data_IF_351815628208
#
_entry.id   IF_351815628208
#
_cell.length_a   1.000
_cell.length_b   1.000
_cell.length_c   1.000
_cell.angle_alpha   90.00
_cell.angle_beta   90.00
_cell.angle_gamma   90.00
#
_symmetry.space_group_name_H-M   'P 1'
#
loop_
_entity.id
_entity.type
_entity.pdbx_description
1 polymer ?
#
# COMPACT_ATOMS: atom_id res chain seq x y z
N UNK A 1 -4.34 9.35 -13.43
CA UNK A 1 -5.43 10.07 -12.91
C UNK A 1 -6.00 10.75 -14.30
N UNK A 2 -7.41 11.31 -14.24
CA UNK A 2 -8.06 11.82 -15.45
C UNK A 2 -7.54 13.46 -15.42
N UNK A 3 -6.98 13.99 -14.47
CA UNK A 3 -6.39 15.39 -14.14
C UNK A 3 -4.59 15.12 -14.79
N UNK A 4 -4.23 14.05 -14.24
CA UNK A 4 -2.93 13.98 -14.89
C UNK A 4 -3.07 13.84 -16.36
N UNK A 5 -3.66 13.04 -17.09
CA UNK A 5 -3.85 12.83 -18.60
C UNK A 5 -4.26 14.59 -19.51
N UNK A 6 -5.29 14.82 -18.73
CA UNK A 6 -5.67 16.64 -19.25
C UNK A 6 -4.21 17.29 -19.16
N UNK A 7 -3.47 17.28 -18.34
CA UNK A 7 -2.25 18.09 -18.21
C UNK A 7 -1.19 17.88 -19.01
N UNK A 8 -0.91 16.52 -19.12
CA UNK A 8 0.39 15.92 -20.37
C UNK A 8 -0.23 15.12 -21.40
N UNK A 9 -1.31 16.07 -21.45
CA UNK A 9 -2.14 15.91 -23.15
C UNK A 9 -1.62 14.05 -23.42
N UNK A 10 -2.27 13.52 -22.46
CA UNK A 10 -2.39 11.85 -23.21
C UNK A 10 -3.33 11.69 -23.04
N UNK A 11 -3.95 10.33 -23.80
CA UNK A 11 -5.18 9.77 -24.66
C UNK A 11 -5.84 9.15 -22.93
N UNK A 12 -7.09 9.61 -22.72
CA UNK A 12 -7.96 9.79 -21.46
C UNK A 12 -8.99 8.02 -22.06
N UNK A 13 -8.21 7.03 -21.46
CA UNK A 13 -9.02 5.64 -21.73
C UNK A 13 -10.36 5.52 -20.92
N UNK A 14 -10.55 6.10 -20.10
CA UNK A 14 -11.82 6.03 -19.09
C UNK A 14 -12.30 7.25 -18.26
N UNK A 15 -13.77 7.55 -18.69
CA UNK A 15 -14.04 8.66 -18.08
C UNK A 15 -15.11 8.18 -16.59
N UNK A 16 -15.69 8.82 -16.08
CA UNK A 16 -16.46 8.89 -15.19
C UNK A 16 -17.61 8.00 -14.88
N UNK A 17 -18.11 7.63 -15.92
CA UNK A 17 -19.54 7.44 -16.31
C UNK A 17 -18.93 5.70 -16.23
N UNK A 18 -17.73 5.30 -16.79
CA UNK A 18 -17.27 3.90 -16.67
C UNK A 18 -16.85 3.50 -15.65
N UNK A 19 -16.19 4.68 -14.34
CA UNK A 19 -15.97 4.21 -13.19
C UNK A 19 -17.46 4.14 -12.11
N UNK A 20 -18.56 4.93 -12.96
CA UNK A 20 -19.50 4.76 -11.61
C UNK A 20 -20.46 3.24 -12.11
N UNK A 21 -20.41 2.59 -13.39
CA UNK A 21 -20.47 1.72 -14.22
C UNK A 21 -19.86 0.19 -13.46
N UNK A 22 -18.42 0.90 -13.53
CA UNK A 22 -17.88 -0.44 -12.38
C UNK A 22 -17.87 -0.33 -10.88
N UNK A 23 -18.08 0.63 -9.92
CA UNK A 23 -18.84 0.35 -9.05
C UNK A 23 -20.43 0.18 -8.79
N UNK A 24 -20.59 0.04 -9.62
CA UNK A 24 -22.44 -1.10 -9.06
C UNK A 24 -22.01 -2.45 -10.08
N UNK A 25 -20.41 -3.00 -10.13
CA UNK A 25 -20.28 -4.73 -10.59
C UNK A 25 -19.26 -5.23 -10.21
N UNK A 26 -18.64 -4.60 -8.97
CA UNK A 26 -17.74 -4.86 -7.83
C UNK A 26 -18.23 -5.73 -6.59
N UNK A 27 -18.01 -6.73 -6.41
CA UNK A 27 -18.23 -7.46 -5.19
C UNK A 27 -16.95 -7.48 -3.81
N UNK A 28 -17.05 -6.96 -2.78
CA UNK A 28 -16.15 -7.08 -1.85
C UNK A 28 -16.28 -8.35 -1.09
N UNK A 29 -15.00 -8.89 -0.75
CA UNK A 29 -15.26 -10.57 -0.36
C UNK A 29 -13.60 -10.61 0.65
N UNK A 30 -13.94 -10.72 1.77
CA UNK A 30 -13.14 -10.70 2.56
C UNK A 30 -12.12 -11.81 2.37
N UNK A 31 -11.05 -12.05 3.18
CA UNK A 31 -9.77 -12.73 3.37
C UNK A 31 -10.60 -14.11 4.34
N UNK A 32 -10.63 -15.25 3.66
CA UNK A 32 -10.82 -16.11 3.82
C UNK A 32 -12.28 -16.73 3.86
N UNK A 33 -12.78 -16.24 3.01
CA UNK A 33 -13.89 -16.06 2.77
C UNK A 33 -14.53 -16.82 1.18
N UNK A 34 -15.09 -18.12 0.74
CA UNK A 34 -14.70 -18.37 -0.56
C UNK A 34 -16.33 -18.07 -1.01
N UNK A 35 -15.67 -17.46 -2.32
CA UNK A 35 -16.95 -16.99 -3.00
C UNK A 35 -17.26 -18.13 -4.32
N UNK A 36 -18.44 -18.39 -4.38
CA UNK A 36 -18.76 -19.18 -5.33
C UNK A 36 -18.85 -18.77 -6.34
N UNK A 37 -18.75 -18.72 -7.64
CA UNK A 37 -19.04 -17.92 -9.03
C UNK A 37 -19.07 -19.28 -10.25
N UNK A 38 -20.09 -19.60 -11.31
CA UNK A 38 -20.27 -21.12 -11.24
C UNK A 38 -19.65 -22.20 -10.91
N UNK A 39 -18.71 -22.66 -11.78
CA UNK A 39 -17.91 -23.94 -11.06
C UNK A 39 -17.12 -23.46 -10.71
N UNK A 40 -16.60 -22.34 -9.81
CA UNK A 40 -15.33 -22.09 -9.39
C UNK A 40 -15.92 -21.45 -7.64
N UNK A 41 -15.09 -22.01 -7.00
CA UNK A 41 -14.84 -21.54 -5.38
C UNK A 41 -13.23 -20.40 -5.51
N UNK A 42 -13.71 -18.78 -4.99
CA UNK A 42 -12.67 -18.06 -5.12
C UNK A 42 -12.75 -17.55 -3.84
N UNK A 43 -11.43 -17.98 -3.15
CA UNK A 43 -11.04 -17.43 -1.98
C UNK A 43 -9.71 -16.51 -1.92
N UNK A 44 -9.84 -15.28 -1.14
CA UNK A 44 -8.66 -14.64 -1.13
C UNK A 44 -7.99 -14.36 0.49
N UNK A 45 -6.68 -14.63 -0.18
CA UNK A 45 -5.73 -14.74 1.23
C UNK A 45 -4.50 -13.28 1.60
N UNK A 46 -4.00 -12.68 2.69
CA UNK A 46 -3.39 -11.60 2.55
C UNK A 46 -2.21 -11.69 1.64
N UNK A 47 -2.03 -10.43 1.24
CA UNK A 47 -0.58 -10.85 0.01
C UNK A 47 0.31 -9.89 0.91
N UNK A 48 0.40 -9.18 2.11
CA UNK A 48 1.35 -8.26 2.87
C UNK A 48 2.06 -7.14 1.97
N UNK A 49 1.50 -6.96 0.40
CA UNK A 49 1.58 -5.82 -0.20
C UNK A 49 1.58 -4.38 0.20
N UNK A 50 0.28 -4.26 0.49
CA UNK A 50 -0.62 -2.83 0.53
C UNK A 50 -2.02 -2.70 1.17
N UNK A 51 -2.21 -2.34 1.98
CA UNK A 51 -3.46 -2.70 2.44
C UNK A 51 -4.62 -2.72 1.84
N UNK A 52 -5.27 -4.00 1.94
CA UNK A 52 -6.21 -5.27 1.12
C UNK A 52 -5.83 -5.93 -0.35
N UNK A 53 -4.27 -5.62 -0.37
CA UNK A 53 -3.79 -7.10 -1.57
C UNK A 53 -4.14 -8.07 -1.11
N UNK A 54 -4.20 -9.01 -2.36
CA UNK A 54 -4.42 -10.56 -2.11
C UNK A 54 -4.17 -11.40 -3.05
N UNK A 55 -3.69 -12.17 -2.19
CA UNK A 55 -3.58 -14.04 -2.93
C UNK A 55 -4.77 -14.34 -3.36
N UNK A 56 -5.35 -14.68 -4.56
CA UNK A 56 -6.22 -15.37 -5.14
C UNK A 56 -6.39 -17.13 -4.99
N UNK A 57 -6.97 -18.17 -4.20
CA UNK A 57 -6.95 -19.27 -4.46
C UNK A 57 -8.32 -19.18 -5.90
N UNK A 58 -8.10 -20.21 -6.52
CA UNK A 58 -8.90 -20.89 -7.29
C UNK A 58 -9.41 -22.32 -7.15
N UNK A 59 -10.22 -22.76 -7.10
CA UNK A 59 -10.71 -24.31 -6.93
C UNK A 59 -12.02 -24.80 -7.84
N UNK A 60 -11.86 -25.22 -8.26
CA UNK A 60 -13.40 -26.24 -9.50
C UNK A 60 -14.69 -27.13 -8.31
N UNK A 61 -15.18 -26.44 -7.83
CA UNK A 61 -16.63 -27.33 -7.36
C UNK A 61 -16.40 -28.97 -8.13
N UNK A 62 -17.07 -29.50 -7.09
CA UNK A 62 -17.23 -30.96 -7.18
C UNK A 62 -16.26 -31.62 -8.39
N UNK A 63 -14.96 -31.35 -8.80
CA UNK A 63 -13.95 -32.20 -9.72
C UNK A 63 -13.57 -33.27 -9.16
N UNK A 64 -13.67 -34.84 -9.33
CA UNK A 64 -13.25 -35.68 -8.51
C UNK A 64 -11.39 -35.51 -8.71
N UNK A 65 -10.52 -34.62 -9.22
CA UNK A 65 -9.69 -34.10 -9.03
C UNK A 65 -9.40 -32.57 -9.13
N UNK A 66 -9.64 -32.14 -7.53
CA UNK A 66 -10.11 -30.96 -8.29
C UNK A 66 -8.58 -29.96 -7.62
N UNK A 67 -8.05 -29.32 -8.73
CA UNK A 67 -6.76 -28.55 -8.66
C UNK A 67 -6.84 -27.10 -8.09
N UNK A 68 -5.93 -26.97 -6.94
CA UNK A 68 -6.20 -25.58 -6.62
C UNK A 68 -5.18 -24.54 -7.33
N UNK A 69 -5.60 -23.74 -8.12
CA UNK A 69 -4.76 -22.75 -8.52
C UNK A 69 -4.66 -21.49 -7.97
N UNK A 70 -3.36 -21.27 -7.59
CA UNK A 70 -2.90 -19.70 -6.99
C UNK A 70 -2.45 -18.86 -7.54
N UNK A 71 -2.99 -17.53 -7.58
CA UNK A 71 -2.37 -16.27 -8.06
C UNK A 71 -2.33 -15.49 -7.11
N UNK A 72 -0.67 -14.83 -7.01
CA UNK A 72 -0.01 -14.22 -6.01
C UNK A 72 -0.54 -12.75 -5.86
N UNK A 73 -0.39 -12.38 -7.48
CA UNK A 73 -0.49 -10.74 -7.36
C UNK A 73 1.05 -10.54 -7.23
N UNK A 74 1.18 -9.06 -6.88
CA UNK A 74 1.99 -8.30 -6.15
C UNK A 74 1.87 -8.99 -4.48
N UNK A 75 2.93 -9.81 -4.18
CA UNK A 75 3.31 -9.89 -2.56
C UNK A 75 4.36 -9.57 -1.93
N UNK A 76 4.35 -9.56 -0.52
CA UNK A 76 6.20 -9.55 0.34
C UNK A 76 5.55 -10.77 1.28
N UNK A 77 6.50 -12.16 1.44
CA UNK A 77 6.19 -12.51 2.40
C UNK A 77 6.94 -12.23 4.22
N UNK A 78 7.78 -10.86 3.60
CA UNK A 78 8.54 -10.76 4.77
C UNK A 78 8.04 -9.74 5.71
N UNK A 79 7.92 -9.68 7.47
CA UNK A 79 6.65 -8.65 7.69
C UNK A 79 7.58 -7.33 7.41
N UNK A 80 6.67 -5.86 7.35
CA UNK A 80 6.29 -5.28 7.61
C UNK A 80 6.13 -4.30 8.64
N UNK A 81 6.45 -3.17 8.59
CA UNK A 81 5.76 -2.00 10.12
C UNK A 81 4.29 -2.19 10.04
N UNK A 82 4.08 -2.52 8.59
CA UNK A 82 2.11 -2.24 8.64
C UNK A 82 1.43 -3.22 8.04
N UNK A 83 2.13 -4.09 7.67
CA UNK A 83 1.82 -5.39 6.66
C UNK A 83 2.57 -6.84 7.73
N UNK A 84 2.25 -7.80 8.38
CA UNK A 84 2.35 -8.67 8.32
C UNK A 84 3.47 -10.08 7.52
N UNK A 85 3.09 -9.86 6.26
CA UNK A 85 3.55 -10.53 5.01
C UNK A 85 2.90 -11.76 4.70
N UNK A 86 2.80 -12.18 3.40
CA UNK A 86 2.04 -13.27 3.19
C UNK A 86 2.36 -14.55 3.81
N UNK A 87 1.33 -14.92 3.92
CA UNK A 87 1.24 -17.01 3.94
C UNK A 87 1.47 -17.87 3.00
N UNK A 88 2.42 -18.77 2.76
CA UNK A 88 2.41 -19.63 1.41
C UNK A 88 0.24 -20.52 1.46
N UNK A 89 0.14 -20.28 0.38
CA UNK A 89 -1.03 -21.01 0.28
C UNK A 89 -1.05 -22.11 -1.08
N UNK A 90 -1.19 -23.39 0.33
CA UNK A 90 -0.96 -24.82 -1.30
C UNK A 90 -1.79 -24.82 -2.41
N UNK A 91 -0.87 -25.03 -3.22
CA UNK A 91 -1.50 -25.19 -4.45
C UNK A 91 -0.91 -25.88 -5.39
N UNK A 92 -1.59 -26.81 -6.39
CA UNK A 92 -0.95 -27.69 -7.20
C UNK A 92 -0.64 -26.78 -8.20
N UNK A 93 -1.18 -25.41 -8.63
CA UNK A 93 -0.67 -24.49 -9.86
C UNK A 93 -0.12 -23.23 -9.13
N UNK A 94 0.91 -22.57 -9.27
CA UNK A 94 1.32 -21.06 -8.46
C UNK A 94 1.74 -20.31 -9.88
N UNK A 95 0.39 -18.90 -10.08
CA UNK A 95 0.89 -18.10 -10.66
C UNK A 95 1.60 -17.36 -10.01
N UNK A 96 2.85 -16.56 -10.05
CA UNK A 96 3.78 -15.51 -9.20
C UNK A 96 4.01 -14.43 -10.10
N UNK A 97 4.40 -13.20 -9.31
CA UNK A 97 5.19 -12.27 -9.84
C UNK A 97 6.68 -12.65 -10.11
N UNK A 98 7.45 -11.59 -10.52
CA UNK A 98 8.76 -11.79 -10.44
C UNK A 98 9.90 -9.93 -10.35
N UNK A 99 9.37 -9.37 -9.84
CA UNK A 99 9.83 -7.97 -9.64
C UNK A 99 10.77 -8.05 -9.29
N UNK A 100 11.14 -8.77 -8.28
CA UNK A 100 12.36 -9.15 -7.60
C UNK A 100 13.42 -10.24 -8.19
N UNK A 101 13.00 -11.12 -8.84
CA UNK A 101 13.43 -12.41 -9.49
C UNK A 101 14.82 -12.77 -8.94
N UNK A 102 15.85 -11.76 -9.40
CA UNK A 102 17.09 -11.70 -9.78
C UNK A 102 17.76 -10.68 -8.56
N UNK A 103 17.02 -10.14 -7.78
CA UNK A 103 17.51 -9.00 -6.27
C UNK A 103 17.30 -9.69 -4.92
N UNK A 104 18.33 -9.71 -4.49
CA UNK A 104 18.09 -9.77 -3.29
C UNK A 104 18.33 -9.07 -2.22
N UNK A 105 16.83 -8.94 -1.06
CA UNK A 105 16.84 -7.55 -0.21
C UNK A 105 17.52 -7.50 0.53
N UNK A 106 18.18 -6.38 1.32
CA UNK A 106 18.83 -6.12 2.50
C UNK A 106 18.11 -6.48 3.54
N UNK A 107 18.74 -6.79 4.75
CA UNK A 107 18.11 -7.11 6.26
C UNK A 107 16.81 -5.67 6.35
N UNK A 108 15.57 -5.56 6.90
CA UNK A 108 14.77 -4.85 6.72
C UNK A 108 15.24 -3.87 7.73
N UNK A 109 15.97 -4.24 9.27
CA UNK A 109 16.05 -3.59 10.10
C UNK A 109 17.38 -2.69 9.75
N UNK A 110 18.43 -3.41 9.33
CA UNK A 110 19.33 -2.17 8.64
C UNK A 110 18.91 -0.88 7.32
N UNK A 111 17.82 -1.62 6.55
CA UNK A 111 16.94 -0.55 5.78
C UNK A 111 16.77 0.40 6.57
N UNK A 112 15.35 -0.08 7.09
CA UNK A 112 14.59 1.40 8.22
C UNK A 112 15.63 1.93 8.64
N UNK A 113 16.97 1.43 9.30
CA UNK A 113 18.13 2.49 10.40
C UNK A 113 18.72 3.37 9.19
N UNK A 114 18.99 3.10 8.26
CA UNK A 114 19.97 3.82 6.79
C UNK A 114 18.63 4.73 6.72
N UNK A 115 17.84 4.30 6.44
CA UNK A 115 16.27 5.19 6.30
C UNK A 115 16.39 6.73 7.28
N UNK A 116 16.01 6.02 8.03
CA UNK A 116 15.60 7.37 9.37
C UNK A 116 16.93 7.69 9.62
N UNK A 117 18.38 7.28 9.81
CA UNK A 117 19.33 8.47 9.62
C UNK A 117 19.70 9.03 8.37
N UNK A 118 19.59 8.32 7.72
CA UNK A 118 19.42 9.73 6.14
C UNK A 118 18.57 10.71 6.54
N UNK A 119 17.29 10.03 6.87
CA UNK A 119 16.21 11.74 6.92
C UNK A 119 16.89 12.50 8.50
N UNK A 120 17.54 12.25 9.19
CA UNK A 120 17.97 12.44 10.42
C UNK A 120 18.93 13.46 9.97
N UNK A 121 19.76 12.86 9.30
CA UNK A 121 21.16 14.08 9.37
C UNK A 121 20.60 15.02 8.12
N UNK A 122 20.05 14.75 7.44
CA UNK A 122 19.11 15.97 6.42
C UNK A 122 18.61 17.52 7.41
N UNK A 123 17.56 16.68 7.98
CA UNK A 123 16.89 17.42 8.74
C UNK A 123 17.59 18.58 9.81
N UNK A 124 18.61 17.33 10.78
CA UNK A 124 19.56 18.32 11.32
C UNK A 124 20.47 19.37 10.94
N UNK A 125 20.95 19.29 9.83
CA UNK A 125 21.48 20.27 8.82
C UNK A 125 20.64 21.22 8.62
N UNK A 126 19.68 20.95 9.12
CA UNK A 126 18.32 22.54 8.12
C UNK A 126 17.97 22.13 6.59
N UNK A 127 18.16 21.14 6.45
CA UNK A 127 17.94 20.55 4.94
C UNK A 127 16.48 19.78 4.99
N UNK A 128 16.07 19.83 3.80
CA UNK A 128 14.34 18.95 3.79
C UNK A 128 14.86 17.58 2.66
N UNK A 129 14.45 16.67 3.65
CA UNK A 129 14.42 15.17 2.93
C UNK A 129 13.23 15.04 1.80
N UNK A 130 12.95 15.02 1.05
CA UNK A 130 12.33 14.86 -0.07
C UNK A 130 12.07 13.37 -0.70
N UNK A 131 11.22 12.60 0.11
CA UNK A 131 11.01 11.13 0.00
C UNK A 131 9.32 10.74 -0.73
N UNK A 132 10.28 10.49 -2.04
CA UNK A 132 9.13 10.09 -3.44
C UNK A 132 8.66 8.75 -2.98
N UNK A 133 7.15 8.79 -2.90
CA UNK A 133 6.47 7.35 -2.72
C UNK A 133 5.60 7.63 -3.53
N UNK A 134 4.55 6.28 -3.28
CA UNK A 134 3.51 5.78 -4.24
C UNK A 134 2.60 6.50 -2.98
N UNK A 135 1.38 7.05 -3.45
CA UNK A 135 0.42 7.42 -2.78
C UNK A 135 -0.52 5.98 -1.73
N UNK A 136 -0.63 4.78 -2.38
CA UNK A 136 -0.76 3.86 -1.31
C UNK A 136 0.19 2.97 -1.38
N UNK A 137 0.19 2.15 -0.15
CA UNK A 137 1.49 1.35 0.64
C UNK A 137 2.80 1.87 0.30
N UNK A 138 3.26 2.59 0.31
CA UNK A 138 5.12 2.98 0.67
C UNK A 138 4.93 4.46 1.75
N UNK A 139 3.73 5.28 1.48
CA UNK A 139 3.60 6.33 1.90
C UNK A 139 3.22 6.21 3.53
N UNK A 140 2.18 5.38 3.65
CA UNK A 140 1.45 5.11 5.30
C UNK A 140 2.69 4.03 5.71
N UNK A 141 3.47 3.45 5.24
CA UNK A 141 4.34 2.49 5.63
C UNK A 141 5.54 3.58 6.44
N UNK A 142 5.89 4.31 5.71
CA UNK A 142 7.07 5.75 5.81
C UNK A 142 6.61 6.14 6.75
N UNK A 143 5.75 6.98 6.78
CA UNK A 143 4.76 8.12 7.89
C UNK A 143 4.47 7.16 9.29
N UNK A 144 4.53 6.01 9.45
CA UNK A 144 4.37 5.25 9.97
C UNK A 144 5.70 5.23 10.84
N UNK A 145 6.60 4.87 10.37
CA UNK A 145 8.12 4.53 10.40
C UNK A 145 8.63 5.65 10.51
N UNK A 146 8.63 7.18 10.61
CA UNK A 146 9.20 8.44 10.98
C UNK A 146 8.29 9.02 12.63
N UNK A 147 7.27 8.16 12.53
CA UNK A 147 6.24 8.49 14.12
C UNK A 147 7.14 7.57 14.97
N UNK A 148 7.19 6.53 14.78
CA UNK A 148 8.11 5.67 15.38
C UNK A 148 9.35 5.71 16.05
N UNK A 149 9.81 6.92 15.05
CA UNK A 149 11.31 7.41 15.26
C UNK A 149 11.42 8.74 15.58
N UNK A 150 10.02 9.36 16.08
CA UNK A 150 10.04 10.60 16.53
C UNK A 150 10.25 11.98 15.22
N UNK A 151 10.24 11.56 14.72
CA UNK A 151 10.19 12.53 13.27
C UNK A 151 9.51 12.92 12.67
N UNK A 152 8.70 12.61 13.62
CA UNK A 152 6.53 12.87 12.85
C UNK A 152 6.39 14.28 12.52
N UNK A 153 6.61 15.38 13.73
CA UNK A 153 6.50 16.51 13.83
C UNK A 153 6.72 17.52 12.81
N UNK A 154 8.13 17.05 12.24
CA UNK A 154 8.37 17.96 10.40
C UNK A 154 8.18 17.00 9.50
N UNK A 155 7.02 16.10 9.54
CA UNK A 155 6.94 15.20 8.48
C UNK A 155 5.65 16.21 7.39
N UNK A 156 5.59 16.05 6.53
CA UNK A 156 4.20 16.49 5.54
C UNK A 156 4.22 15.70 5.30
N UNK A 157 2.76 15.33 4.29
CA UNK A 157 2.32 14.63 3.78
C UNK A 157 1.71 15.45 2.73
N UNK A 158 1.86 14.98 1.38
CA UNK A 158 0.92 15.65 0.21
C UNK A 158 0.46 14.64 -0.80
N UNK A 159 -0.05 15.07 -1.56
CA UNK A 159 -1.01 14.53 -3.41
C UNK A 159 -1.90 13.39 -2.39
N UNK A 160 -2.17 12.41 -3.23
CA UNK A 160 -3.04 11.46 -3.29
C UNK A 160 -3.24 10.48 -2.10
N UNK A 161 -1.88 10.84 -1.12
CA UNK A 161 -1.43 9.62 -0.27
C UNK A 161 -2.47 9.99 0.69
N UNK A 162 -2.36 11.28 0.99
CA UNK A 162 -3.68 11.78 1.67
C UNK A 162 -5.02 11.23 2.24
N UNK A 163 -5.67 11.42 0.72
CA UNK A 163 -7.15 10.28 0.82
C UNK A 163 -6.51 9.08 1.21
N UNK A 164 -5.98 8.42 0.31
CA UNK A 164 -5.36 7.04 0.87
C UNK A 164 -5.16 6.28 2.09
N UNK A 165 -4.35 7.39 3.08
CA UNK A 165 -4.13 6.94 4.43
C UNK A 165 -5.31 7.30 4.71
N UNK A 166 -6.11 7.77 4.79
CA UNK A 166 -7.46 7.95 4.98
C UNK A 166 -8.84 6.82 4.95
N UNK A 167 -8.78 6.44 3.39
CA UNK A 167 -9.22 4.82 3.15
C UNK A 167 -8.46 3.95 4.12
N UNK A 168 -6.88 3.84 4.11
CA UNK A 168 -6.33 2.87 5.17
C UNK A 168 -6.84 2.79 6.25
N UNK A 169 -6.93 4.26 7.33
CA UNK A 169 -7.41 4.05 8.29
C UNK A 169 -8.70 3.92 8.94
N UNK A 170 -9.68 3.88 7.48
CA UNK A 170 -11.19 3.16 7.57
C UNK A 170 -11.19 2.09 6.92
N UNK A 171 -10.43 1.41 7.19
CA UNK A 171 -9.88 -0.15 6.92
C UNK A 171 -9.02 -0.77 7.62
N UNK A 172 -8.64 -0.22 8.53
CA UNK A 172 -7.57 -0.66 9.87
C UNK A 172 -7.54 -2.75 9.91
N UNK A 173 -8.57 -3.28 9.86
CA UNK A 173 -8.30 -4.61 9.81
C UNK A 173 -7.34 -5.41 8.22
N UNK A 174 -7.14 -4.58 7.25
CA UNK A 174 -5.80 -4.70 6.26
C UNK A 174 -4.48 -4.31 6.98
N UNK A 175 -4.32 -4.13 8.30
CA UNK A 175 -2.74 -3.40 8.53
C UNK A 175 -2.72 -3.92 9.93
N UNK A 176 -1.86 -4.43 10.77
CA UNK A 176 -0.97 -4.89 11.73
C UNK A 176 -0.99 -3.20 12.82
N UNK A 177 -0.24 -2.68 12.46
CA UNK A 177 0.48 -1.02 12.94
C UNK A 177 -0.77 -0.10 13.21
N UNK A 178 -1.99 -0.30 13.06
CA UNK A 178 -3.26 0.45 12.64
C UNK A 178 -3.10 2.04 13.70
N UNK A 179 -2.52 1.64 14.84
CA UNK A 179 -2.65 2.42 15.76
C UNK A 179 -1.58 3.74 15.61
N UNK A 180 -0.24 3.00 15.63
CA UNK A 180 0.87 3.73 15.06
C UNK A 180 0.66 4.93 13.58
N UNK A 181 0.24 4.06 12.88
CA UNK A 181 -0.44 4.93 11.38
C UNK A 181 -1.53 6.17 11.73
N UNK A 182 -2.31 5.85 12.55
CA UNK A 182 -3.15 6.95 13.56
C UNK A 182 -2.79 7.65 14.15
N UNK A 183 -2.19 7.96 15.17
CA UNK A 183 -1.23 8.39 15.87
C UNK A 183 0.07 9.41 14.98
N UNK A 184 0.20 8.70 13.77
CA UNK A 184 1.45 9.53 12.91
C UNK A 184 0.63 10.25 12.43
N UNK A 185 -0.81 9.85 11.15
CA UNK A 185 -1.57 10.63 10.72
C UNK A 185 -2.46 12.20 11.62
N UNK A 186 -2.50 11.90 12.81
CA UNK A 186 -3.21 13.12 13.87
C UNK A 186 -2.04 13.97 13.69
N UNK A 187 -0.16 13.48 13.82
CA UNK A 187 0.29 14.10 14.72
C UNK A 187 0.97 14.75 13.27
N UNK A 188 1.31 14.14 11.99
CA UNK A 188 2.07 14.35 11.01
C UNK A 188 1.07 15.96 10.31
N UNK A 189 1.73 16.98 9.37
CA UNK A 189 1.60 18.46 8.29
C UNK A 189 0.95 17.64 7.44
N UNK A 190 0.00 17.83 7.26
CA UNK A 190 -1.17 17.86 6.16
C UNK A 190 -1.05 18.76 5.49
N UNK A 191 -0.48 18.23 3.73
CA UNK A 191 -0.30 19.58 2.74
C UNK A 191 -1.80 19.83 1.98
N UNK A 192 -2.59 20.55 2.22
CA UNK A 192 -4.34 20.66 1.60
C UNK A 192 -3.85 22.11 0.79
N UNK A 193 -2.88 23.33 0.78
CA UNK A 193 -2.80 23.85 -0.04
C UNK A 193 -1.72 24.38 -0.66
N UNK A 194 -1.70 25.22 -1.06
CA UNK A 194 -0.09 26.19 -1.92
C UNK A 194 0.41 26.71 -0.67
N UNK A 195 0.01 27.34 0.56
CA UNK A 195 0.90 27.61 1.84
C UNK A 195 1.24 26.78 2.19
N UNK A 196 0.36 25.67 3.10
CA UNK A 196 1.06 24.51 3.91
C UNK A 196 2.29 24.21 2.81
N UNK A 197 2.51 23.83 1.22
CA UNK A 197 3.16 23.21 0.14
C UNK A 197 4.58 24.59 0.43
N UNK A 198 4.37 25.74 0.81
CA UNK A 198 5.34 26.57 0.64
C UNK A 198 5.79 26.32 2.25
N UNK A 199 5.21 26.49 3.41
CA UNK A 199 5.47 26.06 4.26
C UNK A 199 6.70 24.97 4.67
N UNK A 200 6.17 23.69 4.33
CA UNK A 200 6.60 22.97 4.01
C UNK A 200 8.44 22.36 3.15
N UNK A 201 8.26 23.49 2.71
CA UNK A 201 9.38 24.01 2.14
C UNK A 201 10.68 24.88 2.27
N UNK A 202 10.16 25.67 3.37
CA UNK A 202 11.14 26.12 4.15
C UNK A 202 11.96 25.94 5.18
N UNK A 203 11.42 24.68 5.54
CA UNK A 203 12.46 24.02 6.36
C UNK A 203 12.47 24.63 8.04
N UNK A 204 11.61 23.49 8.77
CA UNK A 204 11.78 23.90 10.51
C UNK A 204 12.95 24.53 10.88
N UNK A 205 12.78 25.98 11.01
CA UNK A 205 14.35 26.86 11.66
C UNK A 205 13.99 26.67 13.39
#
# INVERSE_FOLDING_TARGET
TIKISRKEHTKINFHKRQLEKFSKRFMQVGYKKPVHLGEFDIELYDAGHIAGSAITLVERVKAKNNKRIVYTGDFKMSPQFLHEGAKPVRSDVLIIESTYATREHPDRNKLVHDFIEGVREVTDNGGIALVPAFAVGRSQELLALLYEHGLIERTYIDGMAREATEIVLSNRGFIRNADALAKAANECNWVKDIADRREALQGGS
#
